data_IF_557238070553
#
_entry.id   IF_557238070553
#
_cell.length_a   1.000
_cell.length_b   1.000
_cell.length_c   1.000
_cell.angle_alpha   90.00
_cell.angle_beta   90.00
_cell.angle_gamma   90.00
#
_symmetry.space_group_name_H-M   'P 1'
#
loop_
_entity.id
_entity.type
_entity.pdbx_description
1 polymer ?
#
# COMPACT_ATOMS: atom_id res chain seq x y z
N UNK A 1 -0.26 -34.82 -6.63
CA UNK A 1 0.34 -34.26 -7.38
C UNK A 1 1.54 -33.98 -6.91
N UNK A 2 3.12 -34.81 -7.24
CA UNK A 2 3.94 -34.23 -6.59
C UNK A 2 4.70 -33.33 -7.36
N UNK A 3 5.29 -32.27 -6.86
CA UNK A 3 5.70 -31.09 -7.26
C UNK A 3 7.07 -31.63 -7.67
N UNK A 4 7.43 -32.14 -9.21
CA UNK A 4 8.90 -32.17 -9.56
C UNK A 4 9.76 -31.27 -8.92
N UNK A 5 10.96 -31.07 -7.99
CA UNK A 5 11.61 -30.20 -7.55
C UNK A 5 13.10 -30.48 -8.56
N UNK A 6 12.73 -29.27 -9.18
CA UNK A 6 13.62 -28.66 -10.09
C UNK A 6 14.73 -28.36 -9.47
N UNK A 7 16.14 -28.30 -9.90
CA UNK A 7 17.22 -27.57 -8.96
C UNK A 7 17.13 -26.38 -9.80
N UNK A 8 16.81 -25.35 -8.53
CA UNK A 8 17.17 -23.91 -9.17
C UNK A 8 18.33 -23.65 -8.62
N UNK A 9 19.01 -22.99 -9.91
CA UNK A 9 20.09 -22.54 -10.11
C UNK A 9 20.66 -20.95 -9.38
N UNK A 10 19.36 -20.87 -9.38
CA UNK A 10 19.33 -19.04 -8.71
C UNK A 10 18.47 -19.08 -7.69
N UNK A 11 19.20 -18.69 -6.95
CA UNK A 11 18.18 -17.82 -5.31
C UNK A 11 18.27 -16.51 -5.18
N UNK A 12 17.32 -15.96 -4.41
CA UNK A 12 17.13 -15.14 -3.33
C UNK A 12 17.16 -15.27 -2.03
N UNK A 13 17.91 -15.18 -1.11
CA UNK A 13 17.90 -15.78 0.29
C UNK A 13 18.00 -14.31 1.23
N UNK A 14 16.09 -14.73 1.63
CA UNK A 14 15.64 -13.50 2.34
C UNK A 14 15.91 -13.35 4.23
N UNK A 15 16.99 -12.73 4.67
CA UNK A 15 16.91 -13.06 5.95
C UNK A 15 16.04 -11.90 7.06
N UNK A 16 14.79 -12.30 7.50
CA UNK A 16 14.02 -11.71 8.49
C UNK A 16 14.28 -11.04 9.20
N UNK A 17 15.55 -11.70 10.04
CA UNK A 17 15.77 -10.81 11.50
C UNK A 17 16.42 -9.84 10.89
N UNK A 18 17.50 -10.00 10.01
CA UNK A 18 18.29 -8.83 9.77
C UNK A 18 16.83 -7.94 9.10
N UNK A 19 15.64 -8.07 8.10
CA UNK A 19 15.08 -7.06 8.16
C UNK A 19 14.63 -6.59 9.28
N UNK A 20 14.18 -6.97 10.50
CA UNK A 20 13.39 -7.03 11.70
C UNK A 20 14.87 -5.75 12.30
N UNK A 21 15.84 -6.07 12.20
CA UNK A 21 16.62 -5.46 12.92
C UNK A 21 16.90 -3.90 12.32
N UNK A 22 17.10 -3.87 10.66
CA UNK A 22 16.87 -2.53 10.29
C UNK A 22 15.74 -1.80 10.62
N UNK A 23 14.36 -2.48 10.61
CA UNK A 23 13.19 -1.68 10.94
C UNK A 23 13.72 -1.10 12.18
N UNK A 24 14.01 -1.86 13.47
CA UNK A 24 14.14 -1.13 14.79
C UNK A 24 14.98 -0.18 15.21
N UNK A 25 15.72 -0.21 13.94
CA UNK A 25 16.95 1.04 14.03
C UNK A 25 16.06 2.14 13.34
N UNK A 26 15.55 2.07 12.38
CA UNK A 26 14.26 3.26 11.25
C UNK A 26 13.72 3.68 12.67
N UNK A 27 12.74 2.54 13.06
CA UNK A 27 11.73 3.05 14.09
C UNK A 27 12.50 3.82 15.45
N UNK A 28 13.17 3.66 15.94
CA UNK A 28 14.39 4.42 16.78
C UNK A 28 14.51 5.65 16.73
N UNK A 29 15.26 6.04 15.22
CA UNK A 29 15.14 7.29 14.67
C UNK A 29 13.96 7.74 14.12
N UNK A 30 13.16 7.43 14.26
CA UNK A 30 11.50 7.88 14.28
C UNK A 30 10.81 8.51 15.39
N UNK A 31 11.64 7.90 16.40
CA UNK A 31 10.46 7.98 17.67
C UNK A 31 9.22 7.74 17.35
N UNK A 32 8.39 8.71 17.97
CA UNK A 32 6.86 8.43 18.32
C UNK A 32 6.18 8.41 17.23
N UNK A 33 6.97 9.01 15.95
CA UNK A 33 6.19 9.10 14.48
C UNK A 33 5.78 7.40 14.06
N UNK A 34 4.63 7.49 13.08
CA UNK A 34 4.16 6.55 12.73
C UNK A 34 4.89 6.18 11.58
N UNK A 35 5.24 4.77 11.34
CA UNK A 35 5.86 4.38 10.07
C UNK A 35 4.87 3.71 9.43
N UNK A 36 4.44 4.04 7.98
CA UNK A 36 4.39 3.34 6.98
C UNK A 36 5.15 2.62 5.82
N UNK A 37 5.10 1.02 6.10
CA UNK A 37 6.20 0.02 5.52
C UNK A 37 6.18 0.01 4.24
N UNK A 38 6.66 0.25 2.68
CA UNK A 38 6.07 0.31 1.39
C UNK A 38 6.43 -1.24 1.42
N UNK A 39 5.76 -1.65 0.96
CA UNK A 39 5.72 -3.57 0.68
C UNK A 39 5.38 -3.60 -1.11
N UNK A 40 5.48 -2.93 -1.48
CA UNK A 40 4.81 -3.03 -3.62
C UNK A 40 5.83 -3.71 -3.91
N UNK A 41 5.76 -4.68 -5.19
CA UNK A 41 6.48 -5.11 -5.87
C UNK A 41 7.11 -6.49 -5.52
N UNK A 42 6.52 -7.19 -5.02
CA UNK A 42 6.63 -8.01 -4.09
C UNK A 42 7.56 -7.49 -2.72
N UNK A 43 6.91 -6.53 -2.25
CA UNK A 43 8.68 -5.74 -0.99
C UNK A 43 10.33 -5.92 -2.44
N UNK A 44 9.99 -5.18 -3.09
CA UNK A 44 11.07 -5.32 -4.23
C UNK A 44 11.84 -6.56 -4.14
N UNK A 45 10.98 -7.13 -3.77
CA UNK A 45 11.57 -9.14 -4.54
C UNK A 45 11.48 -9.87 -3.40
N UNK A 46 11.95 -9.56 -2.49
CA UNK A 46 11.82 -9.93 -0.73
C UNK A 46 10.69 -10.54 -0.36
N UNK A 47 9.49 -10.49 -0.83
CA UNK A 47 8.53 -11.65 -0.31
C UNK A 47 7.22 -10.52 0.53
N UNK A 48 6.28 -9.96 -0.23
CA UNK A 48 5.47 -9.08 0.31
C UNK A 48 4.75 -9.24 1.88
N UNK A 49 4.38 -10.67 1.77
CA UNK A 49 3.50 -11.42 2.49
C UNK A 49 4.19 -11.43 3.74
N UNK A 50 5.82 -12.14 4.08
CA UNK A 50 6.59 -11.89 4.95
C UNK A 50 6.92 -10.78 5.70
N UNK A 51 7.75 -10.20 4.70
CA UNK A 51 8.14 -8.75 5.29
C UNK A 51 6.88 -7.72 5.42
N UNK A 52 5.52 -8.00 5.03
CA UNK A 52 4.46 -7.19 5.22
C UNK A 52 3.99 -7.85 7.10
N UNK A 53 4.54 -9.03 7.53
CA UNK A 53 4.17 -9.84 8.65
C UNK A 53 5.53 -9.12 9.72
N UNK A 54 6.65 -8.47 9.25
CA UNK A 54 7.65 -8.83 10.32
C UNK A 54 7.35 -7.05 10.58
N UNK A 55 7.07 -6.31 9.46
CA UNK A 55 6.79 -4.94 10.00
C UNK A 55 5.57 -4.46 10.83
N UNK A 56 4.55 -5.40 10.98
CA UNK A 56 3.55 -5.04 11.53
C UNK A 56 3.50 -5.44 12.89
N UNK A 57 4.50 -6.79 13.21
CA UNK A 57 5.17 -7.30 14.58
C UNK A 57 5.81 -6.28 15.08
N UNK A 58 7.16 -5.94 14.37
CA UNK A 58 7.66 -4.51 14.97
C UNK A 58 7.00 -3.37 15.02
N UNK A 59 5.58 -3.15 14.81
CA UNK A 59 4.59 -2.02 15.17
C UNK A 59 4.77 -0.89 14.06
N UNK A 60 4.98 -1.48 12.57
CA UNK A 60 4.44 -0.91 11.35
C UNK A 60 2.77 0.04 11.64
N UNK A 61 2.53 1.43 11.61
CA UNK A 61 1.43 1.85 11.73
C UNK A 61 0.42 1.58 10.21
N UNK A 62 1.40 1.13 9.45
CA UNK A 62 0.75 1.23 7.76
C UNK A 62 1.37 0.54 7.38
N UNK A 63 0.88 -0.39 6.24
CA UNK A 63 1.52 -0.39 4.90
C UNK A 63 1.20 0.40 3.07
N UNK A 64 1.97 0.09 2.29
CA UNK A 64 1.72 0.78 1.11
C UNK A 64 2.10 0.08 -0.06
N UNK A 65 1.32 -0.14 -1.03
CA UNK A 65 1.43 -1.10 -2.09
C UNK A 65 1.60 -0.24 -3.31
N UNK A 66 1.59 -0.74 -4.96
CA UNK A 66 1.19 -0.14 -5.86
C UNK A 66 0.15 0.02 -6.16
N UNK A 67 -0.99 -1.27 -5.97
CA UNK A 67 -2.38 -1.53 -6.83
C UNK A 67 -3.17 -2.42 -5.81
N UNK A 68 -4.30 -2.70 -6.54
CA UNK A 68 -5.16 -3.24 -6.25
C UNK A 68 -4.63 -4.87 -5.86
N UNK A 69 -4.18 -5.22 -7.02
CA UNK A 69 -3.81 -6.98 -6.66
C UNK A 69 -2.93 -6.69 -5.63
N UNK A 70 -2.17 -6.31 -5.20
CA UNK A 70 -0.75 -6.45 -3.84
C UNK A 70 -1.82 -6.52 -2.53
N UNK A 71 -2.75 -5.13 -2.39
CA UNK A 71 -3.53 -4.92 -1.35
C UNK A 71 -4.07 -6.20 -0.73
N UNK A 72 -4.86 -7.15 -2.06
CA UNK A 72 -5.77 -8.01 -1.90
C UNK A 72 -5.12 -9.27 -1.62
N UNK A 73 -3.44 -8.97 -1.82
CA UNK A 73 -3.13 -10.01 -1.76
C UNK A 73 -2.26 -10.11 -0.04
N UNK A 74 -1.97 -8.72 0.38
CA UNK A 74 -1.69 -8.77 1.68
C UNK A 74 -2.81 -9.10 2.50
N UNK A 75 -4.51 -8.52 2.34
CA UNK A 75 -5.77 -9.12 3.03
C UNK A 75 -5.81 -10.72 3.17
N UNK A 76 -5.66 -11.15 2.15
CA UNK A 76 -5.63 -12.53 1.78
C UNK A 76 -5.12 -12.91 2.87
N UNK A 77 -3.73 -12.79 3.02
CA UNK A 77 -2.70 -13.10 3.81
C UNK A 77 -3.15 -13.00 5.24
N UNK A 78 -4.17 -12.23 5.93
CA UNK A 78 -4.54 -12.09 7.10
C UNK A 78 -3.92 -10.50 7.68
N UNK A 79 -2.93 -9.78 6.76
CA UNK A 79 -2.72 -8.35 7.94
C UNK A 79 -4.02 -7.37 7.31
N UNK A 80 -3.99 -6.60 8.82
CA UNK A 80 -4.94 -6.23 9.51
C UNK A 80 -4.70 -4.65 9.89
N UNK A 81 -2.96 -4.35 9.29
CA UNK A 81 -2.82 -2.81 9.36
C UNK A 81 -3.84 -2.01 8.16
N UNK A 82 -3.98 -0.58 8.36
CA UNK A 82 -4.11 0.13 7.37
C UNK A 82 -3.22 -0.20 6.09
N UNK A 83 -3.75 -0.40 4.92
CA UNK A 83 -3.34 -0.25 3.66
C UNK A 83 -3.30 1.04 2.53
N UNK A 84 -2.80 1.48 2.32
CA UNK A 84 -2.30 2.41 1.14
C UNK A 84 -1.93 1.98 -0.38
N UNK A 85 -2.77 2.19 -1.10
CA UNK A 85 -1.96 1.75 -2.93
C UNK A 85 -1.68 3.75 -2.98
N UNK A 86 -0.51 3.30 -3.18
CA UNK A 86 0.21 4.41 -3.94
C UNK A 86 -0.22 5.01 -5.30
N UNK A 87 -0.52 3.97 -6.24
CA UNK A 87 -0.10 3.93 -7.58
C UNK A 87 -2.44 4.79 -7.70
N UNK A 88 -2.37 4.77 -9.21
CA UNK A 88 -3.55 5.22 -9.71
C UNK A 88 -4.72 3.90 -9.29
N UNK A 89 -6.05 4.25 -8.84
CA UNK A 89 -7.05 2.77 -8.75
C UNK A 89 -7.87 3.59 -9.33
N UNK A 90 -8.30 2.83 -10.06
CA UNK A 90 -9.66 2.89 -10.79
C UNK A 90 -10.90 3.01 -9.92
N UNK A 91 -12.56 3.99 -10.37
CA UNK A 91 -13.08 4.33 -9.57
C UNK A 91 -13.95 2.92 -9.57
N UNK A 92 -14.27 2.00 -10.90
CA UNK A 92 -14.61 0.59 -10.61
C UNK A 92 -14.52 -0.24 -9.78
N UNK A 93 -13.00 0.21 -8.95
CA UNK A 93 -13.05 -0.94 -7.62
C UNK A 93 -13.64 -0.08 -6.11
N UNK A 94 -14.14 0.83 -6.39
CA UNK A 94 -14.82 1.46 -5.40
C UNK A 94 -15.17 0.38 -4.07
N UNK A 95 -16.04 -0.91 -4.60
CA UNK A 95 -16.76 -1.53 -3.87
C UNK A 95 -15.67 -2.54 -3.01
N UNK A 96 -14.80 -3.19 -3.80
CA UNK A 96 -13.14 -3.85 -3.41
C UNK A 96 -12.61 -2.94 -2.36
N UNK A 97 -12.35 -1.08 -2.55
CA UNK A 97 -11.90 -1.13 -1.65
C UNK A 97 -12.39 -0.44 -0.40
N UNK A 98 -13.78 -0.81 -0.34
CA UNK A 98 -14.32 -0.65 0.90
C UNK A 98 -14.59 -1.89 1.49
N UNK A 99 -14.96 -2.95 1.33
CA UNK A 99 -15.10 -3.98 1.43
C UNK A 99 -13.76 -4.83 2.15
N UNK A 100 -12.63 -4.77 1.50
CA UNK A 100 -11.16 -4.90 2.09
C UNK A 100 -10.83 -3.85 2.89
N UNK A 101 -11.31 -2.45 3.30
CA UNK A 101 -10.83 -1.59 3.61
C UNK A 101 -9.44 -1.27 3.80
N UNK A 102 -8.95 -0.70 2.10
CA UNK A 102 -8.08 -0.25 1.49
C UNK A 102 -8.63 1.47 0.89
N UNK A 103 -7.04 1.45 1.40
CA UNK A 103 -6.99 3.46 0.80
C UNK A 103 -6.40 3.89 -0.42
N UNK A 104 -6.97 4.54 -0.98
CA UNK A 104 -6.53 4.63 -2.55
C UNK A 104 -5.76 6.04 -1.85
N UNK A 105 -4.45 6.56 -3.00
CA UNK A 105 -4.22 8.14 -3.12
C UNK A 105 -4.94 8.75 -4.15
N UNK A 106 -5.28 9.67 -3.92
CA UNK A 106 -6.31 10.63 -4.82
C UNK A 106 -5.56 11.73 -5.18
N UNK A 107 -5.42 11.93 -6.34
CA UNK A 107 -3.99 13.32 -7.18
C UNK A 107 -4.55 14.19 -8.28
N UNK A 108 -5.84 14.13 -7.97
CA UNK A 108 -6.69 14.73 -9.00
C UNK A 108 -8.47 15.06 -8.77
N UNK A 109 -8.91 16.47 -9.04
CA UNK A 109 -10.37 16.33 -9.25
C UNK A 109 -11.01 15.62 -9.87
N UNK A 110 -10.71 15.03 -10.94
CA UNK A 110 -11.52 14.38 -11.26
C UNK A 110 -11.10 12.79 -11.00
N UNK A 111 -10.51 12.70 -10.22
CA UNK A 111 -10.84 11.20 -9.64
C UNK A 111 -11.22 11.07 -8.50
N UNK A 112 -11.28 12.44 -7.78
CA UNK A 112 -11.63 12.58 -6.66
C UNK A 112 -12.68 12.22 -7.27
N UNK A 113 -14.09 13.22 -7.82
CA UNK A 113 -15.19 13.12 -8.13
C UNK A 113 -15.78 11.54 -8.40
N UNK A 114 -14.76 11.28 -9.25
CA UNK A 114 -15.31 9.77 -9.91
C UNK A 114 -15.24 8.65 -8.67
N UNK A 115 -14.17 9.00 -8.23
CA UNK A 115 -14.18 7.51 -6.98
C UNK A 115 -15.64 7.88 -6.03
N UNK A 116 -15.96 8.96 -5.71
CA UNK A 116 -17.22 9.63 -4.41
C UNK A 116 -17.82 8.76 -5.09
N UNK A 117 -18.68 9.48 -6.49
CA UNK A 117 -19.88 8.58 -7.66
C UNK A 117 -19.71 7.24 -7.76
N UNK A 118 -18.66 6.53 -7.46
CA UNK A 118 -18.17 5.14 -7.39
C UNK A 118 -18.32 4.74 -6.09
N UNK A 119 -18.24 5.18 -4.99
CA UNK A 119 -17.98 4.90 -3.78
C UNK A 119 -19.61 5.03 -3.04
N UNK A 120 -20.42 6.14 -3.70
CA UNK A 120 -22.02 6.34 -3.34
C UNK A 120 -23.02 4.81 -4.18
N UNK A 121 -22.64 4.60 -5.51
CA UNK A 121 -22.79 3.32 -5.98
C UNK A 121 -22.88 2.07 -5.48
N UNK A 122 -21.32 2.00 -4.68
CA UNK A 122 -21.08 0.63 -3.82
C UNK A 122 -21.91 0.95 -2.41
N UNK A 123 -22.52 1.83 -2.25
CA UNK A 123 -23.44 2.02 -0.60
C UNK A 123 -22.63 2.41 0.61
N UNK A 124 -21.37 2.88 -0.15
CA UNK A 124 -20.24 3.01 1.34
C UNK A 124 -18.77 4.41 1.05
N UNK A 125 -18.29 4.12 1.66
CA UNK A 125 -17.22 5.46 1.63
C UNK A 125 -16.08 4.94 1.31
N UNK A 126 -14.78 5.39 0.08
CA UNK A 126 -13.47 4.86 0.20
C UNK A 126 -12.84 5.84 1.26
N UNK A 127 -11.70 5.28 1.71
CA UNK A 127 -10.51 6.07 2.00
C UNK A 127 -9.99 6.70 0.90
N UNK A 128 -9.34 7.83 1.16
CA UNK A 128 -8.48 8.21 0.31
C UNK A 128 -7.30 9.50 1.30
N UNK A 129 -6.10 9.30 0.72
CA UNK A 129 -4.86 10.13 0.83
C UNK A 129 -4.83 10.83 -0.25
N UNK A 130 -4.52 12.45 -0.02
CA UNK A 130 -4.89 13.57 -0.86
C UNK A 130 -3.03 13.56 -1.37
N UNK A 131 -2.72 13.13 -2.46
CA UNK A 131 -1.26 13.06 -2.64
C UNK A 131 -1.36 14.76 -3.47
N UNK A 132 0.23 15.37 -2.94
CA UNK A 132 0.14 16.79 -3.36
C UNK A 132 1.82 16.14 -4.23
N UNK A 133 1.92 16.84 -5.04
CA UNK A 133 3.00 17.37 -6.00
C UNK A 133 4.14 18.25 -4.95
N UNK A 134 5.09 17.97 -4.55
CA UNK A 134 5.55 19.22 -4.01
C UNK A 134 7.17 19.17 -4.67
N UNK A 135 7.32 18.85 -6.07
CA UNK A 135 8.37 19.11 -6.95
C UNK A 135 8.76 17.72 -7.97
N UNK A 136 8.31 16.43 -7.77
CA UNK A 136 8.90 15.50 -7.77
C UNK A 136 8.35 15.58 -9.72
N UNK A 137 6.74 16.12 -10.32
CA UNK A 137 6.53 16.24 -11.17
C UNK A 137 5.96 14.51 -11.82
N UNK A 138 5.54 13.71 -10.79
CA UNK A 138 4.60 12.17 -10.97
C UNK A 138 3.60 12.19 -10.98
N UNK A 139 2.90 12.49 -9.74
CA UNK A 139 1.60 11.87 -9.74
C UNK A 139 1.19 13.01 -8.25
N UNK A 140 -0.03 13.40 -8.41
CA UNK A 140 -0.20 14.51 -7.31
C UNK A 140 -0.65 15.72 -7.70
N UNK A 141 -1.55 16.46 -6.48
CA UNK A 141 -2.19 17.79 -7.00
C UNK A 141 -1.06 18.67 -7.44
N UNK A 142 -0.67 19.32 -8.02
CA UNK A 142 0.51 20.05 -8.02
C UNK A 142 -0.14 21.56 -7.98
N UNK A 143 -1.15 22.29 -8.36
CA UNK A 143 -2.05 23.50 -7.96
C UNK A 143 -2.38 23.35 -6.60
N UNK A 144 -2.51 24.67 -6.07
CA UNK A 144 -3.28 24.55 -4.90
C UNK A 144 -4.77 24.78 -4.90
N UNK A 145 -5.26 25.31 -6.00
CA UNK A 145 -6.76 25.34 -6.52
C UNK A 145 -7.74 24.38 -6.26
N UNK A 146 -6.58 23.08 -7.13
CA UNK A 146 -7.10 21.89 -7.11
C UNK A 146 -7.11 21.25 -6.19
N UNK A 147 -6.62 21.06 -5.24
CA UNK A 147 -6.33 20.51 -3.80
C UNK A 147 -7.57 20.83 -3.08
N UNK A 148 -7.47 22.21 -2.68
CA UNK A 148 -8.32 22.75 -2.23
C UNK A 148 -10.06 22.62 -2.62
N UNK A 149 -10.11 22.15 -3.88
CA UNK A 149 -11.49 21.87 -4.36
C UNK A 149 -11.77 20.24 -4.25
N UNK A 150 -10.61 19.34 -4.03
CA UNK A 150 -10.95 18.29 -3.59
C UNK A 150 -11.53 17.61 -2.36
#
# INVERSE_FOLDING_TARGET
>A
MQMQNFEKHVWAEIDLDALRANFRIVKQRAGSLPLCAVVKADSYGHGAVQCARVFAQEGASWLAVSCLAEALQLRRSGQTLPILILGHVQPTYAAALIRDDITAACYSLPQAKALSEAAQAAGGRVKVHLAVDTGMGRIGFALRTDFDAA
#
